data_IF_035552525824
#
_entry.id   IF_035552525824
#
_cell.length_a   1.000
_cell.length_b   1.000
_cell.length_c   1.000
_cell.angle_alpha   90.00
_cell.angle_beta   90.00
_cell.angle_gamma   90.00
#
_symmetry.space_group_name_H-M   'P 1'
#
loop_
_entity.id
_entity.type
_entity.pdbx_description
1 polymer ?
#
# COMPACT_ATOMS: atom_id res chain seq x y z
N UNK A 1 57.05 5.09 -51.56
CA UNK A 1 56.54 4.26 -50.48
C UNK A 1 55.82 4.87 -50.00
N UNK A 2 54.60 4.57 -50.13
CA UNK A 2 53.75 5.01 -49.06
C UNK A 2 52.61 4.49 -47.82
N UNK A 3 53.03 4.57 -46.80
CA UNK A 3 53.05 3.85 -45.69
C UNK A 3 51.56 4.44 -45.31
N UNK A 4 50.40 3.51 -45.34
CA UNK A 4 48.38 3.51 -45.20
C UNK A 4 49.09 3.21 -43.31
N UNK A 5 48.50 4.86 -42.81
CA UNK A 5 48.34 4.65 -41.23
C UNK A 5 46.68 3.94 -41.12
N UNK A 6 46.88 2.66 -40.85
CA UNK A 6 45.29 2.26 -40.17
C UNK A 6 45.18 3.26 -39.32
N UNK A 7 43.96 4.01 -39.04
CA UNK A 7 43.03 4.14 -37.95
C UNK A 7 42.34 3.28 -36.88
N UNK A 8 42.90 2.70 -36.04
CA UNK A 8 42.05 1.79 -35.60
C UNK A 8 40.76 2.75 -34.36
N UNK A 9 39.48 2.81 -34.97
CA UNK A 9 38.87 3.57 -34.02
C UNK A 9 38.22 2.46 -32.93
N UNK A 10 38.53 2.42 -31.38
CA UNK A 10 37.89 1.62 -30.87
C UNK A 10 36.57 2.59 -30.51
N UNK A 11 35.57 1.54 -30.58
CA UNK A 11 34.57 2.07 -29.66
C UNK A 11 34.44 1.33 -28.62
N UNK A 12 34.36 2.61 -27.65
CA UNK A 12 33.98 2.57 -26.07
C UNK A 12 32.54 2.31 -25.63
N UNK A 13 32.22 0.86 -25.93
CA UNK A 13 30.56 0.53 -25.64
C UNK A 13 30.82 0.89 -23.92
N UNK A 14 30.27 1.92 -23.56
CA UNK A 14 29.68 2.38 -22.39
C UNK A 14 28.31 1.48 -21.87
N UNK A 15 28.68 0.83 -21.01
CA UNK A 15 27.73 -0.32 -20.04
C UNK A 15 26.93 0.51 -19.02
N UNK A 16 26.11 1.40 -19.26
CA UNK A 16 25.13 1.65 -18.46
C UNK A 16 25.21 1.03 -17.26
N UNK A 17 25.22 1.04 -15.83
CA UNK A 17 25.06 0.69 -14.92
C UNK A 17 23.17 0.37 -15.09
N UNK A 18 23.01 -1.12 -14.90
CA UNK A 18 21.56 -1.28 -14.41
C UNK A 18 21.44 -1.08 -13.24
N UNK A 19 20.65 -0.02 -13.02
CA UNK A 19 20.16 0.97 -11.81
C UNK A 19 19.44 -0.67 -11.28
N UNK A 20 19.60 -1.52 -10.09
CA UNK A 20 18.56 -2.41 -9.63
C UNK A 20 17.56 -1.33 -8.81
N UNK A 21 16.54 -1.39 -8.89
CA UNK A 21 15.48 -0.67 -8.04
C UNK A 21 15.59 -0.78 -6.75
N UNK A 22 15.41 0.02 -5.82
CA UNK A 22 15.72 0.01 -4.37
C UNK A 22 14.40 -0.84 -3.94
N UNK A 23 14.28 -2.00 -2.84
CA UNK A 23 13.19 -2.94 -2.52
C UNK A 23 12.26 -1.56 -1.63
N UNK A 24 11.06 -1.80 -2.12
CA UNK A 24 10.08 -0.61 -1.39
C UNK A 24 10.02 -0.75 -0.06
N UNK A 25 10.35 -0.44 1.16
CA UNK A 25 10.51 -1.12 2.45
C UNK A 25 8.87 -0.71 3.01
N UNK A 26 8.64 -1.76 3.28
CA UNK A 26 7.10 -2.38 3.75
C UNK A 26 7.52 -2.61 5.06
N UNK A 27 6.88 -1.94 6.55
CA UNK A 27 6.66 -2.11 7.96
C UNK A 27 5.03 -2.49 8.53
N UNK A 28 5.21 -3.54 8.88
CA UNK A 28 3.59 -3.86 9.51
C UNK A 28 3.25 -2.88 10.82
N UNK A 29 2.71 -2.45 11.02
CA UNK A 29 1.97 -1.23 11.71
C UNK A 29 1.34 -1.60 13.34
N UNK A 30 0.17 -2.98 12.53
CA UNK A 30 -0.72 -2.92 13.60
C UNK A 30 -1.61 -4.54 12.81
N UNK A 31 -2.20 -5.05 13.67
CA UNK A 31 -3.14 -6.08 12.99
C UNK A 31 -3.93 -6.92 14.00
N UNK A 32 -5.44 -7.10 13.38
CA UNK A 32 -6.03 -7.89 14.34
C UNK A 32 -6.90 -8.69 13.21
N UNK A 33 -6.97 -10.27 14.15
CA UNK A 33 -7.89 -10.85 13.11
C UNK A 33 -9.22 -11.11 14.20
N UNK A 34 -9.99 -10.84 12.92
CA UNK A 34 -12.10 -11.36 13.57
C UNK A 34 -12.68 -11.74 12.51
N UNK A 35 -14.01 -12.43 13.00
CA UNK A 35 -14.65 -13.69 12.73
C UNK A 35 -15.61 -13.44 11.54
N UNK A 36 -15.93 -11.98 11.95
CA UNK A 36 -16.73 -11.30 11.25
C UNK A 36 -16.59 -9.89 10.35
N UNK A 37 -16.63 -9.41 9.13
CA UNK A 37 -16.84 -8.15 8.94
C UNK A 37 -18.08 -7.26 8.76
N UNK A 38 -17.99 -6.39 8.92
CA UNK A 38 -19.33 -5.16 9.00
C UNK A 38 -20.43 -5.76 7.71
N UNK A 39 -21.26 -5.43 8.04
CA UNK A 39 -22.57 -5.27 6.85
C UNK A 39 -22.39 -4.40 6.19
N UNK A 40 -22.56 -4.24 4.88
CA UNK A 40 -22.79 -3.73 3.36
C UNK A 40 -21.76 -3.55 2.61
N UNK A 41 -21.46 -2.24 2.22
CA UNK A 41 -20.26 -1.84 1.48
C UNK A 41 -19.09 -1.25 2.48
N UNK A 42 -18.06 -2.29 2.01
CA UNK A 42 -16.86 -1.72 2.87
C UNK A 42 -16.26 -0.22 2.29
N UNK A 43 -15.89 0.04 3.72
CA UNK A 43 -15.09 2.07 3.80
C UNK A 43 -14.00 1.69 4.46
N UNK A 44 -12.65 1.64 4.92
CA UNK A 44 -11.80 2.10 5.45
C UNK A 44 -11.85 3.65 6.01
N UNK A 45 -12.25 3.90 7.18
CA UNK A 45 -11.95 5.28 7.61
C UNK A 45 -11.08 5.47 8.56
N UNK A 46 -10.19 6.64 8.07
CA UNK A 46 -8.86 6.91 8.53
C UNK A 46 -9.01 8.14 9.84
N UNK A 47 -8.50 8.36 10.79
CA UNK A 47 -8.35 9.58 11.96
C UNK A 47 -7.86 9.57 12.54
N UNK A 48 -7.46 11.15 12.91
CA UNK A 48 -6.27 11.20 13.91
C UNK A 48 -6.97 11.53 15.40
N UNK A 49 -5.99 11.15 15.97
CA UNK A 49 -6.41 11.10 17.55
C UNK A 49 -5.27 12.01 18.58
N UNK A 50 -5.00 12.90 19.63
CA UNK A 50 -4.65 13.52 19.82
C UNK A 50 -3.72 12.02 20.78
N UNK A 51 -3.74 11.14 21.15
CA UNK A 51 -2.90 10.16 21.41
C UNK A 51 -3.60 9.31 21.55
N UNK A 52 -2.83 7.99 21.99
CA UNK A 52 -3.32 6.47 22.25
C UNK A 52 -4.35 5.99 22.79
N UNK A 53 -4.30 6.23 23.75
CA UNK A 53 -5.63 6.61 25.06
C UNK A 53 -6.75 6.87 24.59
N UNK A 54 -6.70 7.62 24.20
CA UNK A 54 -8.27 8.59 23.50
C UNK A 54 -8.30 7.71 21.95
N UNK A 55 -7.45 7.34 20.94
CA UNK A 55 -7.86 6.49 20.34
C UNK A 55 -8.00 5.25 20.76
N UNK A 56 -7.72 4.59 21.53
CA UNK A 56 -8.23 3.15 21.90
C UNK A 56 -9.40 3.13 22.46
N UNK A 57 -9.67 4.30 22.83
CA UNK A 57 -11.33 4.49 23.87
C UNK A 57 -12.16 4.61 22.75
N UNK A 58 -11.27 5.25 21.28
CA UNK A 58 -12.53 5.23 20.09
C UNK A 58 -12.93 3.79 19.41
N UNK A 59 -11.82 2.98 19.43
CA UNK A 59 -12.01 1.78 19.23
C UNK A 59 -12.90 0.86 19.16
N UNK A 60 -13.21 0.27 18.03
CA UNK A 60 -14.47 -1.00 18.07
C UNK A 60 -13.86 -2.15 17.92
N UNK A 61 -14.79 -3.29 17.13
CA UNK A 61 -14.60 -4.59 16.80
C UNK A 61 -13.65 -4.42 15.36
N UNK A 62 -13.41 -3.95 14.35
CA UNK A 62 -12.97 -3.47 13.34
C UNK A 62 -12.13 -2.67 13.10
N UNK A 63 -11.84 -2.09 14.37
CA UNK A 63 -10.97 -0.85 14.77
C UNK A 63 -9.27 -1.14 14.95
N UNK A 64 -7.79 -0.56 14.08
CA UNK A 64 -6.87 -0.27 14.15
C UNK A 64 -6.22 0.97 15.06
N UNK A 65 -5.56 0.23 16.17
CA UNK A 65 -4.89 2.04 16.52
C UNK A 65 -3.25 1.79 16.30
N UNK A 66 -2.14 2.61 15.30
CA UNK A 66 -1.03 2.85 15.19
C UNK A 66 -0.25 4.61 15.83
N UNK A 67 0.97 4.41 15.52
CA UNK A 67 1.87 5.67 15.77
C UNK A 67 2.37 5.06 14.37
N UNK A 68 2.49 6.62 13.88
CA UNK A 68 3.50 6.58 12.40
C UNK A 68 3.62 8.21 12.23
N UNK A 69 4.21 8.45 11.21
CA UNK A 69 5.19 9.81 10.92
C UNK A 69 4.63 11.07 11.97
N UNK A 70 4.99 10.58 13.58
CA UNK A 70 4.45 11.50 14.76
C UNK A 70 2.65 11.69 14.36
N UNK A 71 1.94 11.00 14.03
CA UNK A 71 0.44 11.34 14.58
C UNK A 71 0.07 9.68 15.32
N UNK A 72 -0.98 10.15 15.88
CA UNK A 72 -1.81 8.77 16.47
C UNK A 72 -2.72 8.38 14.84
N UNK A 73 -2.96 7.34 15.02
CA UNK A 73 -4.09 7.15 13.84
C UNK A 73 -5.11 6.07 14.41
N UNK A 74 -6.07 6.10 14.06
CA UNK A 74 -7.41 5.16 14.39
C UNK A 74 -8.22 4.54 12.61
N UNK A 75 -7.63 3.31 12.51
CA UNK A 75 -8.46 3.07 11.03
C UNK A 75 -9.23 2.15 11.24
N UNK A 76 -10.63 2.39 10.91
CA UNK A 76 -12.03 1.23 11.33
C UNK A 76 -12.55 1.03 9.83
N UNK A 77 -12.42 -0.12 10.05
CA UNK A 77 -13.21 -0.78 8.91
C UNK A 77 -14.69 -0.77 8.89
N UNK A 78 -15.53 -0.32 7.85
CA UNK A 78 -17.36 0.13 8.08
C UNK A 78 -17.95 -0.09 7.41
N UNK A 79 -18.81 -0.57 7.18
CA UNK A 79 -19.91 -0.90 6.51
C UNK A 79 -20.64 -0.28 5.70
N UNK A 80 -20.52 1.51 6.35
CA UNK A 80 -21.10 2.34 5.24
C UNK A 80 -19.84 3.50 5.08
N UNK A 81 -20.05 4.35 4.18
CA UNK A 81 -19.41 5.41 3.57
C UNK A 81 -19.96 6.45 4.63
N UNK A 82 -20.94 6.79 5.31
CA UNK A 82 -21.07 7.69 6.05
C UNK A 82 -21.22 7.52 7.74
N UNK A 83 -20.33 6.57 8.25
CA UNK A 83 -20.07 5.78 9.46
C UNK A 83 -19.25 7.40 10.15
N UNK A 84 -20.06 7.66 11.03
CA UNK A 84 -19.01 8.51 12.17
C UNK A 84 -18.43 7.72 13.34
N UNK A 85 -17.27 8.91 12.85
CA UNK A 85 -16.02 8.47 14.27
C UNK A 85 -15.94 9.78 15.20
N UNK A 86 -15.12 9.73 15.69
CA UNK A 86 -14.79 10.68 17.50
C UNK A 86 -13.67 11.44 17.05
N UNK A 87 -12.61 10.90 16.03
CA UNK A 87 -11.49 11.55 15.54
C UNK A 87 -11.36 12.66 14.91
N UNK A 88 -10.11 13.48 14.23
CA UNK A 88 -10.70 14.29 13.04
C UNK A 88 -10.44 13.30 11.74
N UNK A 89 -11.50 13.54 11.18
CA UNK A 89 -11.45 12.86 9.73
C UNK A 89 -10.58 13.19 9.17
N UNK A 90 -9.53 11.90 8.28
CA UNK A 90 -8.11 12.22 6.93
C UNK A 90 -8.88 11.71 6.30
N UNK A 91 -9.12 10.65 5.96
CA UNK A 91 -9.83 10.38 4.77
C UNK A 91 -10.87 9.27 5.47
N UNK A 92 -11.81 8.46 3.71
CA UNK A 92 -12.74 7.33 4.01
C UNK A 92 -12.02 6.87 2.48
N UNK A 93 -11.76 5.42 2.77
CA UNK A 93 -11.30 5.00 1.35
C UNK A 93 -11.96 3.51 0.94
N UNK A 94 -12.17 3.88 -0.58
CA UNK A 94 -13.36 2.68 -0.36
C UNK A 94 -14.66 2.88 -2.09
N UNK A 95 -15.95 2.59 -2.16
CA UNK A 95 -16.00 0.94 -1.82
C UNK A 95 -14.76 -0.03 -2.17
N UNK A 96 -14.14 -0.80 -0.86
CA UNK A 96 -13.18 -2.10 -1.09
C UNK A 96 -13.81 -3.16 -1.52
N UNK A 97 -13.54 -4.27 -2.62
CA UNK A 97 -13.70 -5.10 -2.58
C UNK A 97 -14.05 -6.17 -1.78
N UNK A 98 -14.97 -6.88 -1.15
CA UNK A 98 -15.28 -8.03 0.41
C UNK A 98 -14.74 -9.23 -0.28
N UNK A 99 -13.73 -9.84 0.67
CA UNK A 99 -13.73 -11.23 0.43
C UNK A 99 -14.45 -11.91 1.53
N UNK A 100 -14.37 -13.31 1.08
CA UNK A 100 -15.20 -14.38 1.67
C UNK A 100 -14.22 -15.47 2.05
N UNK A 101 -14.33 -15.15 3.56
CA UNK A 101 -13.44 -16.57 4.17
C UNK A 101 -13.84 -16.80 5.54
N UNK A 102 -13.19 -17.82 6.12
CA UNK A 102 -13.63 -18.45 7.53
C UNK A 102 -13.35 -17.26 8.66
N UNK A 103 -12.21 -16.39 8.67
CA UNK A 103 -11.72 -15.72 9.27
C UNK A 103 -10.91 -14.43 8.88
N UNK A 104 -11.00 -13.52 9.30
CA UNK A 104 -10.33 -12.09 8.33
C UNK A 104 -9.06 -11.79 9.24
N UNK A 105 -7.83 -11.57 8.32
CA UNK A 105 -7.01 -10.12 9.12
C UNK A 105 -7.23 -8.80 8.77
N UNK A 106 -7.12 -8.13 9.70
CA UNK A 106 -7.48 -6.82 8.72
C UNK A 106 -5.76 -5.96 9.73
N UNK A 107 -5.25 -5.79 8.65
CA UNK A 107 -3.56 -4.95 8.84
C UNK A 107 -3.27 -3.63 7.91
N UNK A 108 -2.63 -2.89 9.08
CA UNK A 108 -1.93 -1.72 8.84
C UNK A 108 -0.45 -1.99 8.40
N UNK A 109 -0.41 -1.28 7.42
CA UNK A 109 1.45 -1.41 6.67
C UNK A 109 1.51 0.05 6.51
N UNK A 110 3.03 0.29 6.51
CA UNK A 110 3.20 1.52 6.04
C UNK A 110 4.33 1.13 5.14
N UNK A 111 4.53 1.54 3.82
CA UNK A 111 5.10 1.43 3.00
C UNK A 111 5.69 3.10 2.17
N UNK A 112 7.20 2.73 2.50
CA UNK A 112 8.09 4.13 1.92
C UNK A 112 9.54 3.48 1.09
N UNK A 113 9.72 4.55 0.77
CA UNK A 113 11.04 4.32 -0.20
C UNK A 113 11.76 5.72 -1.38
N UNK A 114 12.55 5.36 -1.47
CA UNK A 114 12.99 6.38 -2.67
C UNK A 114 12.16 6.76 -3.90
N UNK A 115 11.88 7.69 -4.50
CA UNK A 115 11.63 7.44 -6.19
C UNK A 115 12.37 5.83 -6.25
N UNK A 116 11.28 5.55 -7.50
CA UNK A 116 11.98 3.89 -8.08
C UNK A 116 11.57 2.68 -7.75
N UNK A 117 11.88 3.45 -6.11
CA UNK A 117 11.47 1.67 -5.19
C UNK A 117 10.16 1.17 -5.50
N UNK A 118 10.29 -0.71 -5.36
CA UNK A 118 9.67 -1.12 -5.80
C UNK A 118 9.49 -2.61 -5.46
N UNK A 119 7.71 -2.98 -5.32
CA UNK A 119 7.70 -4.37 -4.43
C UNK A 119 7.91 -4.67 -5.69
N UNK A 120 8.09 -6.66 -5.05
CA UNK A 120 8.10 -7.94 -6.22
C UNK A 120 6.52 -7.92 -6.96
N UNK A 121 6.38 -8.48 -7.66
CA UNK A 121 4.71 -8.99 -8.33
C UNK A 121 4.45 -9.96 -6.92
N UNK A 122 3.42 -9.57 -6.45
CA UNK A 122 2.89 -10.27 -5.06
C UNK A 122 1.44 -10.29 -5.89
N UNK A 123 0.64 -11.08 -4.76
CA UNK A 123 -0.98 -11.16 -4.27
C UNK A 123 -1.30 -11.09 -3.27
N UNK A 124 -2.45 -10.50 -2.89
CA UNK A 124 -2.97 -10.82 -1.18
C UNK A 124 -4.26 -11.79 -1.76
N UNK A 125 -4.80 -12.69 -0.23
CA UNK A 125 -6.20 -13.20 -0.31
C UNK A 125 -7.00 -12.81 0.16
N UNK A 126 -7.44 -11.44 -0.29
CA UNK A 126 -8.38 -10.43 -0.14
C UNK A 126 -7.88 -8.94 -0.34
N UNK A 127 -8.09 -8.21 0.28
CA UNK A 127 -8.89 -6.99 -0.73
C UNK A 127 -7.63 -5.61 0.23
N UNK A 128 -6.98 -4.49 -0.14
CA UNK A 128 -6.05 -3.64 -0.11
C UNK A 128 -7.02 -2.26 -0.01
N UNK A 129 -6.30 -1.22 0.50
CA UNK A 129 -6.82 0.11 0.24
C UNK A 129 -5.35 0.96 0.48
N UNK A 130 -5.30 2.07 -0.11
CA UNK A 130 -3.94 3.00 0.25
C UNK A 130 -4.30 4.60 0.45
N UNK A 131 -3.84 4.85 1.22
CA UNK A 131 -3.76 6.26 1.39
C UNK A 131 -2.06 7.28 1.78
N UNK A 132 -2.24 8.04 0.75
CA UNK A 132 -0.31 8.59 0.29
C UNK A 132 -0.38 9.44 1.46
N UNK A 133 0.38 9.91 1.97
CA UNK A 133 0.91 10.87 3.39
C UNK A 133 1.96 11.67 2.35
N UNK A 134 2.81 11.17 2.17
CA UNK A 134 3.87 11.65 1.02
C UNK A 134 4.55 11.04 -0.30
N UNK A 135 5.13 11.65 -1.41
CA UNK A 135 5.29 11.36 -2.88
C UNK A 135 3.92 11.01 -3.58
N UNK A 136 4.36 10.09 -4.38
CA UNK A 136 3.16 9.33 -5.41
C UNK A 136 3.47 8.02 -5.07
N UNK A 137 2.10 7.18 -5.35
CA UNK A 137 2.41 5.87 -5.51
C UNK A 137 1.36 5.32 -6.61
N UNK A 138 2.41 4.15 -7.59
CA UNK A 138 1.86 3.58 -8.23
C UNK A 138 1.42 1.63 -8.15
N UNK A 139 0.49 1.29 -8.55
CA UNK A 139 -0.22 0.21 -7.94
C UNK A 139 -0.51 -0.12 -9.70
N UNK A 140 0.53 -0.90 -10.07
CA UNK A 140 0.28 -1.97 -11.26
C UNK A 140 -0.31 -3.15 -11.52
N UNK A 141 -1.12 -3.29 -12.06
CA UNK A 141 -2.26 -4.70 -12.14
C UNK A 141 -1.59 -5.02 -13.42
N UNK A 142 -2.74 -6.66 -13.82
CA UNK A 142 -2.73 -6.90 -14.98
C UNK A 142 -2.97 -6.56 -16.75
N UNK A 143 -4.27 -5.31 -16.29
CA UNK A 143 -4.73 -4.43 -16.83
C UNK A 143 -4.93 -2.91 -16.92
N UNK A 144 -4.13 -2.45 -15.70
CA UNK A 144 -4.02 -1.30 -15.59
C UNK A 144 -2.99 -0.25 -14.38
N UNK A 145 -3.03 0.54 -14.13
CA UNK A 145 -2.08 1.38 -13.61
C UNK A 145 -2.66 2.25 -12.61
N UNK A 146 -3.16 2.29 -11.49
CA UNK A 146 -3.58 3.36 -10.35
C UNK A 146 -2.48 3.67 -10.10
N UNK A 147 -2.47 5.28 -10.08
CA UNK A 147 -1.52 6.01 -9.17
C UNK A 147 -2.43 7.13 -7.82
N UNK A 148 -1.66 7.31 -7.06
CA UNK A 148 -2.35 7.55 -5.69
C UNK A 148 -1.27 8.46 -5.86
N UNK A 149 -1.82 10.17 -5.17
CA UNK A 149 -0.99 11.04 -4.66
C UNK A 149 -0.74 11.50 -3.25
N UNK A 150 -0.34 12.04 -2.79
CA UNK A 150 -0.34 12.82 -1.50
C UNK A 150 -1.92 13.44 -1.21
N UNK A 151 -2.67 12.96 -0.08
CA UNK A 151 -3.76 13.14 0.59
C UNK A 151 -4.35 12.66 -0.35
N UNK A 152 -4.47 11.57 -0.98
CA UNK A 152 -5.43 10.86 -2.23
C UNK A 152 -5.59 9.37 -1.15
N UNK A 153 -6.83 8.90 -1.17
CA UNK A 153 -7.22 7.27 -1.06
C UNK A 153 -7.60 6.69 -1.79
N UNK A 154 -7.06 5.55 -2.40
CA UNK A 154 -7.63 4.61 -3.35
C UNK A 154 -7.96 3.12 -2.99
N UNK A 155 -8.85 2.61 -3.73
CA UNK A 155 -9.18 0.95 -3.26
C UNK A 155 -8.18 0.60 -4.12
N UNK A 156 -7.42 -0.67 -3.44
CA UNK A 156 -6.35 -1.38 -4.38
C UNK A 156 -7.29 -2.45 -5.00
N UNK A 157 -6.10 -3.78 -5.73
CA UNK A 157 -6.69 -4.59 -6.03
C UNK A 157 -7.67 -5.48 -5.39
N UNK A 158 -8.46 -6.38 -5.59
CA UNK A 158 -9.30 -7.63 -5.11
C UNK A 158 -8.45 -8.74 -4.65
N UNK A 159 -8.86 -9.79 -4.39
CA UNK A 159 -8.40 -11.16 -3.86
C UNK A 159 -7.44 -11.76 -5.09
N UNK A 160 -6.26 -12.23 -4.49
CA UNK A 160 -5.26 -13.17 -5.58
C UNK A 160 -5.37 -12.26 -7.22
N UNK A 161 -5.68 -10.94 -7.36
CA UNK A 161 -4.97 -9.91 -7.92
C UNK A 161 -3.42 -9.51 -8.67
N UNK A 162 -3.03 -9.98 -9.11
CA UNK A 162 -1.23 -9.70 -8.92
C UNK A 162 -1.00 -8.06 -9.30
N UNK A 163 -0.37 -8.02 -8.28
CA UNK A 163 0.40 -6.20 -8.30
C UNK A 163 1.71 -5.95 -8.11
N UNK A 164 2.37 -5.24 -8.41
CA UNK A 164 3.32 -4.29 -7.96
C UNK A 164 3.22 -2.87 -7.59
N UNK A 165 3.44 -2.98 -6.62
CA UNK A 165 3.52 -1.18 -5.95
C UNK A 165 5.33 -0.48 -6.40
N UNK A 166 5.04 0.64 -6.59
CA UNK A 166 6.44 1.57 -6.74
C UNK A 166 5.58 2.67 -6.13
N UNK A 167 6.91 3.75 -5.94
CA UNK A 167 7.22 4.93 -5.51
C UNK A 167 7.47 5.43 -6.84
N UNK A 168 6.78 6.32 -7.40
CA UNK A 168 6.80 6.86 -8.96
C UNK A 168 6.99 9.08 -8.59
N UNK A 169 6.38 9.40 -7.47
CA UNK A 169 6.96 10.72 -7.52
C UNK A 169 8.54 10.87 -7.55
N UNK A 170 8.34 12.23 -7.25
CA UNK A 170 9.76 13.23 -7.52
C UNK A 170 10.44 12.76 -5.99
N UNK A 171 9.71 12.40 -5.33
CA UNK A 171 10.65 12.52 -3.46
C UNK A 171 9.46 11.32 -2.95
N UNK A 172 10.38 11.13 -1.90
CA UNK A 172 10.04 9.90 -0.68
C UNK A 172 8.77 9.74 -0.99
N UNK A 173 8.23 7.87 -0.95
CA UNK A 173 6.72 7.67 -1.15
C UNK A 173 7.03 7.72 1.01
N UNK A 174 5.70 8.09 1.42
CA UNK A 174 5.05 7.23 2.63
C UNK A 174 3.59 7.11 2.46
N UNK A 175 3.47 5.99 2.65
CA UNK A 175 1.54 5.15 2.53
C UNK A 175 1.63 4.18 3.16
N UNK A 176 0.37 4.64 3.57
CA UNK A 176 -0.52 3.76 4.33
C UNK A 176 -1.29 2.76 4.03
N UNK A 177 -1.50 1.27 4.16
CA UNK A 177 -1.83 -0.01 3.47
C UNK A 177 -3.02 -0.33 4.48
N UNK A 178 -3.97 0.08 3.90
CA UNK A 178 -4.93 -1.23 5.01
C UNK A 178 -5.30 -2.34 4.13
N UNK A 179 -5.59 -3.56 4.50
CA UNK A 179 -5.87 -4.68 4.18
C UNK A 179 -7.00 -5.58 5.00
N UNK A 180 -7.69 -6.18 4.13
CA UNK A 180 -8.88 -7.11 4.92
C UNK A 180 -8.46 -8.19 3.70
N UNK A 181 -8.33 -9.70 4.04
CA UNK A 181 -7.82 -10.76 3.70
C UNK A 181 -8.20 -12.35 4.71
N UNK A 182 -8.04 -13.10 4.07
CA UNK A 182 -8.12 -14.41 4.63
C UNK A 182 -7.15 -14.60 5.58
N UNK A 183 -7.60 -14.75 7.08
CA UNK A 183 -6.62 -15.28 7.90
C UNK A 183 -6.12 -16.56 7.85
N UNK A 184 -6.58 -17.46 6.86
CA UNK A 184 -5.95 -18.74 6.83
C UNK A 184 -5.10 -18.96 5.48
N UNK A 185 -5.19 -17.61 4.97
CA UNK A 185 -3.93 -18.08 3.81
C UNK A 185 -2.51 -17.30 4.12
N UNK A 186 -1.27 -17.51 3.40
CA UNK A 186 -0.29 -16.42 3.60
C UNK A 186 -0.91 -15.10 3.04
N UNK A 187 -0.41 -14.15 3.92
CA UNK A 187 -0.60 -12.82 4.01
C UNK A 187 -0.28 -12.63 2.18
N UNK A 188 0.79 -12.61 1.89
CA UNK A 188 1.34 -12.37 0.30
C UNK A 188 1.57 -13.50 -0.41
N UNK A 189 1.62 -14.19 -1.41
CA UNK A 189 2.37 -14.67 -2.52
C UNK A 189 3.06 -14.30 -3.67
N UNK A 190 4.16 -14.91 -3.98
CA UNK A 190 4.99 -14.49 -5.36
C UNK A 190 3.67 -14.58 -6.40
N UNK A 191 4.09 -13.70 -7.43
CA UNK A 191 3.18 -14.25 -8.97
C UNK A 191 3.62 -13.26 -9.92
N UNK A 192 2.94 -13.61 -10.78
CA UNK A 192 3.58 -12.99 -12.56
C UNK A 192 2.60 -12.31 -12.99
N UNK A 193 2.58 -11.31 -13.46
CA UNK A 193 1.69 -10.51 -14.56
C UNK A 193 1.77 -10.88 -16.33
#
# INVERSE_FOLDING_TARGET
MNRLQQLVFALLLAIAPAFAHEPLNIKALTERTVDTLPDGTLYWRVENYPDVTAAQAAAGPWSLVAETDGKVWLFTLTGDAGAAGKGALVAQVGPIPRVSAPKYLLRINQASGAPGSETPIHTHPGSEAFFVLRGEQSIRGPADTLRVRVGQGEAGRGANVPMQVSSTGDGDLLALVMFVVDATKPFSSPASM
#
